data_IF_484317272604
#
_entry.id   IF_484317272604
#
_cell.length_a   1.000
_cell.length_b   1.000
_cell.length_c   1.000
_cell.angle_alpha   90.00
_cell.angle_beta   90.00
_cell.angle_gamma   90.00
#
_symmetry.space_group_name_H-M   'P 1'
#
loop_
_entity.id
_entity.type
_entity.pdbx_description
1 polymer ?
#
# COMPACT_ATOMS: atom_id res chain seq x y z
N UNK A 1 33.76 -77.81 -14.76
CA UNK A 1 34.40 -77.42 -15.54
C UNK A 1 33.87 -75.77 -16.39
N UNK A 2 34.06 -74.92 -15.56
CA UNK A 2 33.29 -73.98 -16.15
C UNK A 2 33.73 -73.60 -18.05
N UNK A 3 32.75 -73.29 -18.95
CA UNK A 3 32.85 -72.78 -19.88
C UNK A 3 32.26 -70.98 -20.38
N UNK A 4 33.08 -70.22 -20.07
CA UNK A 4 32.59 -68.72 -20.43
C UNK A 4 32.87 -68.46 -22.04
N UNK A 5 31.56 -68.22 -22.64
CA UNK A 5 31.00 -67.68 -23.80
C UNK A 5 31.09 -66.45 -23.71
N UNK A 6 31.91 -65.52 -24.75
CA UNK A 6 32.00 -63.90 -24.24
C UNK A 6 30.99 -63.38 -24.86
N UNK A 7 30.27 -62.43 -24.79
CA UNK A 7 29.65 -61.21 -24.77
C UNK A 7 29.88 -60.47 -26.62
N UNK A 8 28.80 -60.44 -27.31
CA UNK A 8 28.79 -59.63 -28.25
C UNK A 8 27.20 -59.15 -28.65
N UNK A 9 27.40 -57.36 -28.44
CA UNK A 9 25.94 -56.84 -28.63
C UNK A 9 25.62 -56.77 -30.28
N UNK A 10 24.26 -57.24 -30.57
CA UNK A 10 23.64 -56.86 -31.75
C UNK A 10 22.87 -55.74 -31.61
N UNK A 11 23.84 -54.35 -31.95
CA UNK A 11 23.11 -53.15 -32.42
C UNK A 11 24.40 -53.16 -33.57
N UNK A 12 24.57 -53.48 -35.05
CA UNK A 12 23.79 -52.16 -35.77
C UNK A 12 22.95 -52.90 -36.98
N UNK A 13 21.74 -52.58 -37.48
CA UNK A 13 21.25 -51.93 -38.81
C UNK A 13 20.40 -51.20 -38.64
N UNK A 14 20.30 -49.95 -39.03
CA UNK A 14 19.22 -49.31 -39.33
C UNK A 14 18.00 -49.78 -40.51
N UNK A 15 17.25 -48.85 -40.73
CA UNK A 15 16.70 -48.25 -41.66
C UNK A 15 14.94 -48.98 -41.54
N UNK A 16 14.06 -48.87 -41.31
CA UNK A 16 12.98 -48.63 -41.63
C UNK A 16 11.72 -47.56 -40.99
N UNK A 17 11.71 -46.38 -40.78
CA UNK A 17 10.53 -45.32 -40.52
C UNK A 17 9.18 -46.04 -40.83
N UNK A 18 8.37 -45.27 -39.92
CA UNK A 18 8.15 -43.98 -39.46
C UNK A 18 6.70 -44.04 -38.44
N UNK A 19 7.26 -43.48 -37.91
CA UNK A 19 5.79 -42.70 -36.88
C UNK A 19 6.34 -41.43 -36.16
N UNK A 20 6.15 -40.04 -36.83
CA UNK A 20 6.02 -39.03 -36.06
C UNK A 20 6.03 -38.83 -34.51
N UNK A 21 6.85 -38.00 -33.92
CA UNK A 21 6.19 -36.54 -34.21
C UNK A 21 7.74 -35.47 -33.58
N UNK A 22 7.68 -34.38 -34.54
CA UNK A 22 9.17 -33.88 -33.51
C UNK A 22 8.15 -32.87 -33.02
N UNK A 23 8.80 -33.10 -31.61
CA UNK A 23 7.86 -32.39 -30.38
C UNK A 23 9.30 -31.80 -29.87
N UNK A 24 9.42 -30.94 -30.14
CA UNK A 24 10.66 -29.73 -29.65
C UNK A 24 9.67 -29.40 -27.88
N UNK A 25 9.23 -30.36 -26.94
CA UNK A 25 8.88 -29.98 -25.47
C UNK A 25 9.83 -29.14 -25.61
N UNK A 26 9.43 -27.86 -25.82
CA UNK A 26 10.04 -26.51 -25.02
C UNK A 26 9.56 -26.94 -23.54
N UNK A 27 10.36 -27.49 -22.55
CA UNK A 27 10.30 -28.02 -21.29
C UNK A 27 9.87 -26.65 -20.60
N UNK A 28 9.13 -25.61 -21.25
CA UNK A 28 9.26 -24.03 -20.36
C UNK A 28 7.30 -23.90 -20.00
N UNK A 29 6.79 -25.22 -20.00
CA UNK A 29 5.49 -25.63 -20.04
C UNK A 29 4.58 -25.78 -18.55
N UNK A 30 5.46 -25.61 -17.67
CA UNK A 30 5.28 -26.13 -15.86
C UNK A 30 4.85 -25.26 -15.21
N UNK A 31 4.55 -23.64 -15.51
CA UNK A 31 4.25 -22.46 -14.84
C UNK A 31 3.36 -22.03 -14.90
N UNK A 32 1.99 -23.23 -15.37
CA UNK A 32 0.44 -22.59 -15.30
C UNK A 32 -0.07 -23.39 -15.19
N UNK A 33 -0.03 -24.22 -14.17
CA UNK A 33 -1.15 -24.95 -13.28
C UNK A 33 -2.00 -24.20 -11.83
N UNK A 34 -1.84 -22.80 -12.00
CA UNK A 34 -1.85 -22.17 -10.88
C UNK A 34 -3.19 -21.25 -11.38
N UNK A 35 -4.11 -20.94 -11.85
CA UNK A 35 -5.25 -21.10 -12.32
C UNK A 35 -5.89 -20.05 -11.01
N UNK A 36 -6.17 -20.88 -9.82
CA UNK A 36 -6.78 -20.18 -8.90
C UNK A 36 -5.99 -19.53 -7.44
N UNK A 37 -4.85 -19.62 -7.50
CA UNK A 37 -3.95 -18.99 -6.98
C UNK A 37 -3.22 -17.87 -7.49
N UNK A 38 -3.02 -17.52 -8.55
CA UNK A 38 -3.00 -16.26 -9.26
C UNK A 38 -4.11 -15.35 -9.20
N UNK A 39 -5.14 -16.26 -8.98
CA UNK A 39 -6.82 -15.07 -9.01
C UNK A 39 -7.14 -14.58 -7.21
N UNK A 40 -6.20 -15.54 -6.36
CA UNK A 40 -6.51 -15.31 -5.08
C UNK A 40 -5.07 -14.53 -4.76
N UNK A 41 -3.90 -14.62 -5.37
CA UNK A 41 -3.02 -13.36 -5.38
C UNK A 41 -3.68 -12.13 -5.80
N UNK A 42 -4.42 -11.87 -6.59
CA UNK A 42 -4.57 -10.41 -7.11
C UNK A 42 -6.04 -10.17 -5.97
N UNK A 43 -6.61 -11.23 -5.57
CA UNK A 43 -7.68 -10.50 -4.77
C UNK A 43 -6.49 -10.48 -3.51
N UNK A 44 -6.07 -10.59 -3.26
CA UNK A 44 -5.11 -10.34 -1.55
C UNK A 44 -4.97 -9.09 -1.60
N UNK A 45 -3.94 -8.61 -2.81
CA UNK A 45 -3.44 -7.03 -3.43
C UNK A 45 -4.35 -6.46 -3.03
N UNK A 46 -5.52 -6.68 -3.79
CA UNK A 46 -6.65 -5.29 -3.52
C UNK A 46 -6.79 -4.97 -2.25
N UNK A 47 -7.46 -6.06 -1.64
CA UNK A 47 -7.64 -5.82 -0.31
C UNK A 47 -6.91 -5.24 0.32
N UNK A 48 -5.29 -5.82 0.25
CA UNK A 48 -4.10 -5.23 0.85
C UNK A 48 -4.07 -3.68 0.63
N UNK A 49 -4.63 -3.58 -0.44
CA UNK A 49 -4.51 -1.66 -0.72
C UNK A 49 -6.20 -0.86 -0.29
N UNK A 50 -6.98 -1.89 0.02
CA UNK A 50 -8.55 -1.16 0.69
C UNK A 50 -8.14 -0.69 1.97
N UNK A 51 -7.22 -2.18 2.60
CA UNK A 51 -6.92 -1.94 4.15
C UNK A 51 -6.56 -0.61 4.93
N UNK A 52 -5.30 -0.07 3.77
CA UNK A 52 -4.66 1.15 4.32
C UNK A 52 -5.41 2.86 4.22
N UNK A 53 -6.67 2.80 3.64
CA UNK A 53 -7.58 3.93 3.80
C UNK A 53 -7.64 4.78 5.34
N UNK A 54 -7.69 3.31 6.34
CA UNK A 54 -8.42 4.05 7.72
C UNK A 54 -7.71 3.96 8.70
N UNK A 55 -6.19 3.36 8.56
CA UNK A 55 -5.25 3.78 9.61
C UNK A 55 -4.48 5.14 9.64
N UNK A 56 -4.40 5.98 8.43
CA UNK A 56 -3.83 7.19 8.76
C UNK A 56 -4.55 8.25 9.12
N UNK A 57 -5.54 7.90 9.56
CA UNK A 57 -6.40 9.10 10.31
C UNK A 57 -6.42 9.41 11.64
N UNK A 58 -6.37 7.88 12.39
CA UNK A 58 -6.20 7.40 14.00
C UNK A 58 -5.32 7.05 14.65
N UNK A 59 -4.31 8.28 14.72
CA UNK A 59 -3.34 8.71 15.60
C UNK A 59 -3.49 9.70 16.79
N UNK A 60 -4.84 10.09 17.15
CA UNK A 60 -4.84 10.98 17.96
C UNK A 60 -4.85 10.31 19.13
N UNK A 61 -3.67 10.14 20.09
CA UNK A 61 -3.89 9.60 21.24
C UNK A 61 -4.13 10.80 22.69
N UNK A 62 -4.97 10.35 23.35
CA UNK A 62 -4.91 11.07 24.68
C UNK A 62 -5.05 12.73 24.73
N UNK A 63 -6.65 13.25 24.85
CA UNK A 63 -6.35 15.04 24.78
C UNK A 63 -7.26 15.42 22.98
N UNK A 64 -8.36 14.47 22.97
CA UNK A 64 -8.43 14.42 21.47
C UNK A 64 -10.40 15.82 21.95
N UNK A 65 -10.10 16.46 21.04
CA UNK A 65 -11.28 17.78 21.29
C UNK A 65 -12.32 17.38 21.10
N UNK A 66 -13.26 17.37 22.01
CA UNK A 66 -14.65 16.57 21.96
C UNK A 66 -15.59 17.31 20.66
N UNK A 67 -15.07 18.75 20.42
CA UNK A 67 -15.63 19.30 18.89
C UNK A 67 -14.64 20.34 17.95
N UNK A 68 -14.89 20.23 16.98
CA UNK A 68 -14.15 21.07 15.97
C UNK A 68 -14.47 21.86 15.27
N UNK A 69 -14.67 23.08 14.98
CA UNK A 69 -15.25 24.29 14.79
C UNK A 69 -14.54 24.68 13.25
N UNK A 70 -15.37 24.44 12.41
CA UNK A 70 -14.51 25.45 11.06
C UNK A 70 -14.75 26.64 10.69
N UNK A 71 -13.29 27.45 10.28
CA UNK A 71 -13.21 28.07 10.13
C UNK A 71 -13.09 28.64 8.65
N UNK A 72 -13.65 29.61 7.72
CA UNK A 72 -12.92 29.90 6.67
C UNK A 72 -12.24 31.18 6.80
N UNK A 73 -11.38 31.28 6.03
CA UNK A 73 -9.99 32.12 6.33
C UNK A 73 -9.85 33.30 5.37
N UNK A 74 -10.20 34.41 5.82
CA UNK A 74 -10.06 35.42 4.99
C UNK A 74 -8.83 35.86 4.95
N UNK A 75 -9.13 36.90 3.15
CA UNK A 75 -7.67 37.66 2.84
C UNK A 75 -7.49 38.34 3.94
N UNK A 76 -6.00 38.31 4.56
CA UNK A 76 -5.49 39.04 5.81
C UNK A 76 -5.41 38.75 7.33
N UNK A 77 -6.30 37.67 7.31
CA UNK A 77 -5.84 36.68 8.77
C UNK A 77 -4.90 35.81 8.24
N UNK A 78 -4.16 36.10 9.67
CA UNK A 78 -2.79 35.11 9.79
C UNK A 78 -3.59 34.14 10.74
N UNK A 79 -2.35 33.08 10.96
CA UNK A 79 -3.13 31.59 11.66
C UNK A 79 -2.76 31.74 12.91
N UNK A 80 -1.79 33.07 13.64
CA UNK A 80 -1.64 33.55 14.57
C UNK A 80 -3.01 34.05 15.35
N UNK A 81 -3.41 35.22 14.49
CA UNK A 81 -4.76 35.92 14.76
C UNK A 81 -6.63 34.81 15.36
N UNK A 82 -5.98 34.00 13.66
CA UNK A 82 -7.21 33.42 14.15
C UNK A 82 -6.99 32.15 15.75
N UNK A 83 -5.98 32.10 15.34
CA UNK A 83 -5.90 30.72 16.93
C UNK A 83 -5.65 32.34 18.35
N UNK A 84 -5.43 33.00 18.33
CA UNK A 84 -5.63 34.32 19.75
C UNK A 84 -7.07 34.04 19.61
N UNK A 85 -7.97 34.22 18.91
CA UNK A 85 -9.39 34.52 18.97
C UNK A 85 -9.88 33.43 19.47
N UNK A 86 -9.55 32.33 19.03
CA UNK A 86 -10.24 31.21 19.34
C UNK A 86 -9.75 30.11 20.35
N UNK A 87 -8.78 30.66 20.77
CA UNK A 87 -7.92 29.45 22.14
C UNK A 87 -9.08 29.84 23.86
N UNK A 88 -8.79 28.54 23.97
CA UNK A 88 -9.22 29.33 25.21
C UNK A 88 -8.72 29.61 26.66
N UNK A 89 -9.25 30.20 27.49
CA UNK A 89 -8.88 31.29 28.06
C UNK A 89 -7.42 30.84 29.13
N UNK A 90 -7.36 29.67 29.17
CA UNK A 90 -6.30 28.99 30.39
C UNK A 90 -4.92 28.06 29.44
N UNK A 91 -5.23 28.10 28.21
CA UNK A 91 -4.35 28.30 27.01
C UNK A 91 -3.57 28.72 26.48
N UNK A 92 -2.02 28.82 26.22
CA UNK A 92 -1.13 29.61 25.29
C UNK A 92 -1.64 29.36 23.96
N UNK A 93 -1.95 30.50 23.53
CA UNK A 93 -1.56 30.99 21.94
C UNK A 93 -0.80 29.83 20.37
N UNK A 94 0.42 29.63 21.58
CA UNK A 94 1.11 28.98 20.55
C UNK A 94 0.98 27.48 20.99
N UNK A 95 0.94 27.06 22.20
CA UNK A 95 0.27 25.78 22.21
C UNK A 95 -0.89 25.42 21.24
N UNK A 96 -1.86 26.55 20.87
CA UNK A 96 -3.31 26.34 20.37
C UNK A 96 -2.75 26.09 19.01
N UNK A 97 -1.68 26.73 18.51
CA UNK A 97 -1.41 26.94 17.13
C UNK A 97 -0.82 25.48 16.83
N UNK A 98 -0.09 24.81 17.31
CA UNK A 98 0.07 23.29 17.21
C UNK A 98 -0.69 22.54 16.85
N UNK A 99 -1.54 22.49 18.18
CA UNK A 99 -2.71 21.50 18.21
C UNK A 99 -3.57 21.89 16.54
N UNK A 100 -4.28 23.07 16.16
CA UNK A 100 -4.14 23.80 14.73
C UNK A 100 -4.10 23.10 13.77
N UNK A 101 -2.21 23.23 13.57
CA UNK A 101 -1.51 22.71 12.83
C UNK A 101 -1.43 20.97 12.51
N UNK A 102 -1.40 20.18 13.93
CA UNK A 102 -2.14 18.98 13.65
C UNK A 102 -3.08 18.66 12.76
N UNK A 103 -4.14 19.24 13.55
CA UNK A 103 -5.61 18.83 13.36
C UNK A 103 -6.22 19.53 11.45
N UNK A 104 -5.14 20.09 10.86
CA UNK A 104 -5.16 20.66 9.83
C UNK A 104 -3.90 19.98 8.96
N UNK A 105 -3.33 19.35 8.95
CA UNK A 105 -1.53 18.75 8.82
C UNK A 105 -0.78 20.00 7.92
N UNK A 106 -0.86 21.09 8.33
CA UNK A 106 -0.38 21.99 8.16
C UNK A 106 1.30 22.44 8.55
N UNK A 107 2.16 22.24 7.62
CA UNK A 107 3.43 22.26 7.88
C UNK A 107 4.06 23.99 8.53
N UNK A 108 3.55 24.44 7.71
CA UNK A 108 4.22 25.94 8.03
C UNK A 108 2.93 27.02 9.05
N UNK A 109 3.11 28.10 9.04
CA UNK A 109 2.52 29.41 9.56
C UNK A 109 1.34 30.02 8.39
N UNK A 110 2.15 29.23 7.00
CA UNK A 110 1.35 30.27 6.14
C UNK A 110 0.03 29.45 5.53
N UNK A 111 -1.32 30.30 5.32
CA UNK A 111 -2.53 30.28 5.43
C UNK A 111 -3.18 30.62 3.99
N UNK A 112 -3.89 30.01 3.21
CA UNK A 112 -4.13 30.93 2.32
C UNK A 112 -5.76 31.37 2.04
N UNK A 113 -6.37 32.23 1.98
CA UNK A 113 -7.28 32.83 1.49
C UNK A 113 -8.21 31.78 0.65
N UNK A 114 -9.80 31.57 1.68
CA UNK A 114 -10.51 30.49 1.01
C UNK A 114 -9.94 28.74 1.69
N UNK A 115 -9.34 28.72 2.28
CA UNK A 115 -9.05 27.37 3.30
C UNK A 115 -10.10 27.61 4.29
N UNK A 116 -10.73 25.92 4.96
CA UNK A 116 -11.19 25.73 5.77
C UNK A 116 -10.66 24.75 7.03
N UNK A 117 -10.30 25.93 7.86
CA UNK A 117 -9.12 25.40 8.85
C UNK A 117 -10.14 24.91 10.08
N UNK A 118 -10.22 23.67 10.38
CA UNK A 118 -10.57 22.65 11.58
C UNK A 118 -9.82 23.42 12.94
N UNK A 119 -10.90 23.86 14.12
CA UNK A 119 -10.18 24.54 15.13
C UNK A 119 -10.83 23.58 16.21
N UNK A 120 -9.59 22.96 17.04
CA UNK A 120 -9.87 21.84 18.20
C UNK A 120 -10.97 22.74 19.00
N UNK A 121 -11.67 22.59 20.16
CA UNK A 121 -12.61 22.93 20.77
C UNK A 121 -12.49 22.38 22.24
N UNK A 122 -12.34 22.64 23.04
CA UNK A 122 -11.74 21.99 24.49
C UNK A 122 -13.02 22.56 25.52
#
# INVERSE_FOLDING_TARGET
>A
MLRYSTYQSIYDNDQASPHDCNMKDNHIGTILKSFPFVKLMFVLLIAAFCFKGAFSVFAGGLDEPTDTKLVIVQAGDSLWQIASLHKPADMDTRVYLDSIRRANAIKGPDIQAGEVLSLPVW
#
